data_IF_266996891674
#
_entry.id   IF_266996891674
#
_cell.length_a   1.000
_cell.length_b   1.000
_cell.length_c   1.000
_cell.angle_alpha   90.00
_cell.angle_beta   90.00
_cell.angle_gamma   90.00
#
_symmetry.space_group_name_H-M   'P 1'
#
loop_
_entity.id
_entity.type
_entity.pdbx_description
1 polymer ?
#
# COMPACT_ATOMS: atom_id res chain seq x y z
N UNK A 1 -22.47 -14.01 -14.46
CA UNK A 1 -21.82 -12.67 -15.36
C UNK A 1 -20.20 -12.45 -14.21
N UNK A 2 -19.57 -12.57 -15.22
CA UNK A 2 -18.21 -12.53 -14.45
C UNK A 2 -17.74 -11.25 -14.10
N UNK A 3 -18.61 -10.18 -14.02
CA UNK A 3 -18.47 -8.71 -13.71
C UNK A 3 -18.67 -8.20 -12.45
N UNK A 4 -18.65 -9.32 -11.17
CA UNK A 4 -19.63 -9.69 -10.15
C UNK A 4 -17.99 -9.61 -9.32
N UNK A 5 -17.14 -10.41 -9.80
CA UNK A 5 -16.14 -10.85 -9.19
C UNK A 5 -14.83 -10.13 -9.33
N UNK A 6 -14.77 -8.82 -9.70
CA UNK A 6 -13.64 -7.86 -9.71
C UNK A 6 -13.13 -7.77 -8.31
N UNK A 7 -11.72 -8.20 -8.04
CA UNK A 7 -11.46 -8.04 -6.53
C UNK A 7 -11.99 -6.56 -5.55
N UNK A 8 -12.88 -6.85 -4.59
CA UNK A 8 -13.52 -5.96 -3.81
C UNK A 8 -12.51 -5.14 -2.95
N UNK A 9 -11.20 -5.13 -2.70
CA UNK A 9 -10.57 -3.59 -3.00
C UNK A 9 -10.43 -2.87 -3.92
N UNK A 10 -10.15 -3.01 -5.68
CA UNK A 10 -10.38 -2.54 -6.33
C UNK A 10 -11.40 -1.40 -6.61
N UNK A 11 -12.91 -1.89 -5.75
CA UNK A 11 -13.92 -1.05 -6.07
C UNK A 11 -13.55 0.26 -4.88
N UNK A 12 -13.33 -0.09 -3.98
CA UNK A 12 -12.53 1.32 -2.40
C UNK A 12 -11.54 2.20 -3.18
N UNK A 13 -10.46 1.71 -3.71
CA UNK A 13 -9.71 2.75 -4.38
C UNK A 13 -9.62 3.40 -5.27
N UNK A 14 -10.53 3.05 -5.80
CA UNK A 14 -11.51 4.12 -7.14
C UNK A 14 -12.54 4.72 -6.59
N UNK A 15 -11.80 6.36 -7.39
CA UNK A 15 -12.64 7.27 -7.57
C UNK A 15 -13.93 7.14 -8.47
N UNK A 16 -15.24 7.53 -7.96
CA UNK A 16 -16.70 7.20 -8.94
C UNK A 16 -17.20 8.69 -9.44
N UNK A 17 -16.36 8.67 -10.36
CA UNK A 17 -17.05 10.32 -11.10
C UNK A 17 -18.43 10.41 -11.67
N UNK A 18 -18.95 11.42 -10.96
CA UNK A 18 -20.55 12.08 -10.96
C UNK A 18 -20.58 12.54 -12.32
N UNK A 19 -20.92 12.02 -13.78
CA UNK A 19 -21.41 12.68 -14.97
C UNK A 19 -22.47 13.45 -15.06
N UNK A 20 -23.54 13.72 -13.96
CA UNK A 20 -24.38 13.92 -14.68
C UNK A 20 -24.73 15.38 -13.69
N UNK A 21 -23.83 16.37 -13.79
CA UNK A 21 -23.76 17.46 -13.36
C UNK A 21 -24.02 18.79 -13.49
N UNK A 22 -25.14 19.48 -13.38
CA UNK A 22 -25.93 20.24 -14.13
C UNK A 22 -25.32 22.10 -13.84
N UNK A 23 -25.37 22.15 -12.86
CA UNK A 23 -24.74 23.53 -12.47
C UNK A 23 -23.46 23.73 -11.62
N UNK A 24 -23.30 25.07 -11.74
CA UNK A 24 -21.41 25.84 -11.07
C UNK A 24 -21.46 24.89 -10.03
N UNK A 25 -22.98 25.15 -8.82
CA UNK A 25 -22.37 24.79 -7.44
C UNK A 25 -22.26 23.02 -7.32
N UNK A 26 -22.93 22.00 -8.24
CA UNK A 26 -22.35 20.53 -8.11
C UNK A 26 -21.23 20.38 -8.76
N UNK A 27 -20.46 21.28 -9.63
CA UNK A 27 -19.32 20.97 -9.58
C UNK A 27 -18.72 21.41 -8.95
N UNK A 28 -18.40 22.73 -8.18
CA UNK A 28 -17.48 22.74 -6.96
C UNK A 28 -17.59 21.91 -5.96
N UNK A 29 -18.89 21.20 -5.77
CA UNK A 29 -19.07 19.65 -4.78
C UNK A 29 -18.74 18.73 -5.04
N UNK A 30 -18.60 18.62 -6.38
CA UNK A 30 -17.80 17.27 -6.71
C UNK A 30 -16.26 17.21 -7.29
N UNK A 31 -15.54 18.66 -7.62
CA UNK A 31 -14.60 19.02 -7.47
C UNK A 31 -13.02 18.87 -5.25
N UNK A 32 -14.39 19.11 -4.65
CA UNK A 32 -14.15 19.20 -3.42
C UNK A 32 -14.35 17.09 -2.74
N UNK A 33 -14.96 16.68 -3.49
CA UNK A 33 -15.52 15.36 -2.83
C UNK A 33 -14.03 14.55 -3.20
N UNK A 34 -13.83 14.75 -4.67
CA UNK A 34 -12.57 14.33 -5.54
C UNK A 34 -11.49 14.51 -4.99
N UNK A 35 -11.01 15.31 -4.82
CA UNK A 35 -9.87 16.45 -3.37
C UNK A 35 -10.33 15.18 -2.31
N UNK A 36 -10.96 15.31 -1.62
CA UNK A 36 -11.17 14.78 0.00
C UNK A 36 -10.72 13.48 -0.07
N UNK A 37 -11.47 12.61 -1.36
CA UNK A 37 -11.38 11.02 -1.79
C UNK A 37 -9.56 10.89 -1.47
N UNK A 38 -8.95 11.59 -1.92
CA UNK A 38 -7.58 11.39 -2.52
C UNK A 38 -6.64 11.76 -1.33
N UNK A 39 -6.98 12.80 -0.62
CA UNK A 39 -6.57 13.47 0.45
C UNK A 39 -6.15 12.38 0.91
N UNK A 40 -7.38 12.03 1.81
CA UNK A 40 -7.71 11.08 2.64
C UNK A 40 -7.28 9.35 2.98
N UNK A 41 -6.90 9.17 1.46
CA UNK A 41 -6.05 8.47 1.02
C UNK A 41 -4.65 8.27 1.53
N UNK A 42 -4.22 9.69 0.71
CA UNK A 42 -2.75 10.15 1.06
C UNK A 42 -2.63 10.25 2.29
N UNK A 43 -3.31 10.84 3.09
CA UNK A 43 -2.74 11.19 4.87
C UNK A 43 -3.40 9.71 5.61
N UNK A 44 -3.93 8.87 5.47
CA UNK A 44 -3.82 7.77 6.12
C UNK A 44 -2.42 6.93 5.41
N UNK A 45 -1.70 6.42 4.46
CA UNK A 45 -0.94 6.23 4.13
C UNK A 45 0.31 6.78 5.05
N UNK A 46 0.29 8.20 5.06
CA UNK A 46 1.24 8.81 6.00
C UNK A 46 0.87 8.67 7.26
N UNK A 47 0.08 8.68 7.84
CA UNK A 47 -0.12 7.92 9.28
C UNK A 47 0.23 6.34 9.67
N UNK A 48 0.31 5.17 8.53
CA UNK A 48 0.63 4.26 8.90
C UNK A 48 2.02 4.19 8.68
N UNK A 49 2.81 5.41 8.01
CA UNK A 49 4.23 5.05 7.62
C UNK A 49 4.51 5.60 9.00
N UNK A 50 4.05 6.53 9.90
CA UNK A 50 4.70 6.83 11.32
C UNK A 50 4.69 5.83 12.34
N UNK A 51 3.41 4.92 12.10
CA UNK A 51 3.32 3.44 12.96
C UNK A 51 4.54 2.00 12.39
N UNK A 52 4.36 2.68 11.09
CA UNK A 52 5.05 1.28 10.63
C UNK A 52 6.77 1.54 11.46
N UNK A 53 7.15 3.07 11.20
CA UNK A 53 8.87 3.42 11.76
C UNK A 53 8.49 3.03 13.45
N UNK A 54 7.38 3.18 14.22
CA UNK A 54 7.35 2.63 15.26
C UNK A 54 7.56 1.33 15.57
N UNK A 55 6.87 0.63 14.81
CA UNK A 55 6.69 -0.90 14.85
C UNK A 55 8.29 -1.11 14.45
N UNK A 56 9.43 -0.69 13.73
CA UNK A 56 10.73 -1.12 13.36
C UNK A 56 11.44 -1.00 14.55
N UNK A 57 11.58 0.15 15.35
CA UNK A 57 11.89 0.29 16.84
C UNK A 57 11.56 -1.09 17.82
N UNK A 58 10.42 -1.17 17.46
CA UNK A 58 9.75 -2.26 18.47
C UNK A 58 10.67 -4.13 17.95
N UNK A 59 10.51 -3.88 16.36
CA UNK A 59 11.25 -5.10 15.93
C UNK A 59 11.96 -5.10 16.72
N UNK A 60 13.33 -4.10 16.79
CA UNK A 60 14.76 -4.19 16.63
C UNK A 60 14.78 -4.08 18.43
N UNK A 61 13.85 -4.35 18.94
CA UNK A 61 14.16 -4.08 20.50
C UNK A 61 13.96 -5.93 20.93
N UNK A 62 12.67 -6.30 20.37
CA UNK A 62 12.74 -7.89 20.29
C UNK A 62 13.90 -8.46 19.88
N UNK A 63 14.42 -7.95 18.84
CA UNK A 63 15.44 -8.75 18.17
C UNK A 63 16.80 -8.41 19.35
N UNK A 64 16.79 -7.42 19.79
CA UNK A 64 18.18 -7.46 20.80
C UNK A 64 17.41 -8.14 22.25
N UNK A 65 16.45 -8.36 22.64
CA UNK A 65 16.28 -9.39 23.82
C UNK A 65 16.39 -10.86 23.11
N UNK A 66 16.19 -11.25 22.12
CA UNK A 66 16.14 -12.48 21.69
C UNK A 66 17.30 -13.02 21.39
N UNK A 67 18.57 -11.84 21.12
CA UNK A 67 20.06 -12.84 21.09
C UNK A 67 20.85 -12.30 22.84
N UNK A 68 19.94 -11.28 23.38
CA UNK A 68 20.45 -11.35 25.12
C UNK A 68 20.34 -12.88 25.50
N UNK A 69 19.29 -13.35 25.40
CA UNK A 69 18.74 -14.84 25.50
C UNK A 69 19.33 -15.30 24.68
N UNK A 70 20.39 -15.65 24.01
CA UNK A 70 21.13 -16.59 23.26
C UNK A 70 19.97 -17.48 22.52
N UNK A 71 19.35 -17.24 22.15
CA UNK A 71 17.82 -17.69 21.08
C UNK A 71 17.64 -17.19 19.58
N UNK A 72 19.14 -17.93 19.19
CA UNK A 72 19.40 -17.56 17.55
C UNK A 72 20.74 -16.35 17.82
N UNK A 73 20.52 -16.37 16.46
CA UNK A 73 22.04 -15.48 16.28
C UNK A 73 21.16 -14.29 15.38
N UNK A 74 22.07 -13.13 14.57
CA UNK A 74 21.09 -12.32 14.49
C UNK A 74 20.37 -12.45 12.85
N UNK A 75 21.07 -13.41 12.06
CA UNK A 75 20.76 -13.93 11.36
C UNK A 75 19.47 -14.12 11.21
N UNK A 76 18.96 -14.68 12.22
CA UNK A 76 17.74 -15.65 11.96
C UNK A 76 16.71 -14.84 12.42
N UNK A 77 16.99 -13.52 12.52
CA UNK A 77 15.92 -11.92 12.84
C UNK A 77 15.91 -11.44 12.01
N UNK A 78 17.02 -10.80 11.08
CA UNK A 78 17.48 -9.57 9.85
C UNK A 78 15.99 -9.50 9.14
N UNK A 79 15.60 -10.98 9.07
CA UNK A 79 14.39 -10.39 7.84
C UNK A 79 13.52 -9.91 8.26
N UNK A 80 12.65 -9.41 9.56
CA UNK A 80 11.94 -8.94 10.36
C UNK A 80 12.27 -6.95 9.87
N UNK A 81 13.24 -7.13 10.24
CA UNK A 81 13.71 -5.53 9.58
C UNK A 81 13.54 -5.55 8.53
N UNK A 82 13.89 -5.90 7.68
CA UNK A 82 14.15 -6.11 5.99
C UNK A 82 12.59 -6.25 5.75
N UNK A 83 11.67 -7.02 6.06
CA UNK A 83 10.38 -6.75 5.77
C UNK A 83 9.70 -5.55 6.00
N UNK A 84 10.22 -4.77 7.23
CA UNK A 84 9.27 -3.65 7.52
C UNK A 84 10.25 -2.31 6.36
N UNK A 85 11.03 -2.47 6.34
CA UNK A 85 11.77 -1.58 5.25
C UNK A 85 11.20 -1.54 3.73
N UNK A 86 10.50 -2.66 3.62
CA UNK A 86 10.29 -2.78 2.33
C UNK A 86 8.69 -2.58 2.53
N UNK A 87 7.75 -2.93 3.62
CA UNK A 87 6.54 -2.16 4.11
C UNK A 87 6.61 -0.86 3.38
N UNK A 88 7.86 0.06 4.08
CA UNK A 88 7.70 1.12 4.50
C UNK A 88 7.40 1.55 3.25
N UNK A 89 8.41 1.33 2.14
CA UNK A 89 8.94 1.66 1.13
C UNK A 89 8.00 1.15 0.39
N UNK A 90 7.07 -0.13 0.08
CA UNK A 90 6.19 0.03 -0.70
C UNK A 90 5.15 1.33 -0.22
N UNK A 91 4.51 1.41 0.96
CA UNK A 91 3.40 2.00 1.34
C UNK A 91 4.01 3.95 0.82
N UNK A 92 5.05 4.26 1.23
CA UNK A 92 5.27 5.33 0.50
C UNK A 92 5.17 5.71 -0.44
N UNK A 93 5.54 4.57 -1.61
CA UNK A 93 5.36 4.71 -3.09
C UNK A 93 3.81 4.86 -3.48
N UNK A 94 3.08 4.29 -2.43
CA UNK A 94 1.68 3.91 -2.21
C UNK A 94 0.72 5.29 -2.55
N UNK A 95 1.55 5.93 -1.40
CA UNK A 95 1.17 7.29 -0.79
C UNK A 95 0.95 7.94 -1.93
N UNK A 96 2.15 8.27 -2.58
CA UNK A 96 2.13 9.17 -4.01
C UNK A 96 1.44 8.91 -4.87
N UNK A 97 1.63 7.67 -4.70
CA UNK A 97 0.01 7.58 -6.09
C UNK A 97 -1.24 8.13 -6.20
N UNK A 98 -1.70 8.14 -4.96
CA UNK A 98 -3.26 9.03 -4.40
C UNK A 98 -3.06 10.50 -5.41
N UNK A 99 -1.75 11.30 -5.21
CA UNK A 99 -1.47 12.55 -5.66
C UNK A 99 -1.81 12.23 -7.11
N UNK A 100 -1.03 11.38 -7.70
CA UNK A 100 -0.72 11.65 -8.97
C UNK A 100 -2.05 11.09 -9.50
N UNK A 101 -2.83 10.16 -8.97
CA UNK A 101 -3.98 9.35 -9.95
C UNK A 101 -5.56 10.48 -9.80
N UNK A 102 -5.53 11.20 -9.00
CA UNK A 102 -6.08 12.48 -9.08
C UNK A 102 -5.74 13.09 -9.97
N UNK A 103 -4.71 13.90 -10.49
CA UNK A 103 -4.47 14.69 -11.60
C UNK A 103 -4.76 13.62 -13.55
N UNK A 104 -4.00 12.15 -13.16
CA UNK A 104 -4.78 11.67 -14.20
C UNK A 104 -6.02 11.82 -15.19
N UNK A 105 -6.03 11.83 -16.15
CA UNK A 105 -7.63 11.95 -16.89
C UNK A 105 -8.00 10.43 -17.03
N UNK A 106 -9.40 11.32 -17.05
CA UNK A 106 -9.73 9.49 -17.26
C UNK A 106 -9.25 8.80 -18.34
N UNK A 107 -9.61 7.22 -18.77
CA UNK A 107 -9.39 6.24 -19.68
C UNK A 107 -8.41 5.35 -19.06
N UNK A 108 -8.33 4.29 -20.41
CA UNK A 108 -8.03 2.79 -20.07
C UNK A 108 -6.81 2.95 -19.55
N UNK A 109 -5.64 3.89 -19.35
CA UNK A 109 -4.63 3.96 -18.67
C UNK A 109 -4.44 4.17 -17.68
N UNK A 110 -5.50 5.43 -16.80
CA UNK A 110 -5.91 5.73 -15.55
C UNK A 110 -6.52 4.70 -15.05
N UNK A 111 -7.69 3.68 -15.57
CA UNK A 111 -8.08 2.35 -14.79
C UNK A 111 -6.87 1.40 -14.88
N UNK A 112 -6.36 0.94 -15.52
CA UNK A 112 -4.64 0.53 -15.21
C UNK A 112 -4.26 0.58 -14.47
N UNK A 113 -3.86 1.69 -14.46
CA UNK A 113 -3.22 2.58 -13.13
C UNK A 113 -4.14 2.41 -11.60
N UNK A 114 -5.11 2.11 -11.36
CA UNK A 114 -5.87 2.40 -10.30
C UNK A 114 -5.75 0.75 -10.09
N UNK A 115 -6.06 0.02 -10.90
CA UNK A 115 -6.00 -1.40 -11.03
C UNK A 115 -5.06 -1.96 -9.87
N UNK A 116 -3.65 -1.70 -10.79
CA UNK A 116 -2.47 -1.53 -10.33
C UNK A 116 -2.12 -1.14 -8.86
N UNK A 117 -2.94 -0.49 -8.56
CA UNK A 117 -2.52 0.94 -7.68
C UNK A 117 -2.90 -0.39 -6.05
N UNK A 118 -4.31 -0.50 -6.37
CA UNK A 118 -5.20 -1.16 -6.13
C UNK A 118 -4.35 -2.60 -5.10
N UNK A 119 -4.32 -3.47 -6.20
CA UNK A 119 -3.18 -4.15 -6.26
C UNK A 119 -2.20 -4.55 -5.28
N UNK A 120 -1.42 -3.37 -5.23
CA UNK A 120 -0.10 -2.92 -4.79
C UNK A 120 -0.57 -2.59 -2.97
N UNK A 121 -1.38 -1.85 -2.79
CA UNK A 121 -2.45 -1.68 -1.70
C UNK A 121 -2.42 -2.96 -1.18
N UNK A 122 -3.46 -4.02 -1.81
CA UNK A 122 -3.77 -5.02 -1.26
C UNK A 122 -2.57 -5.87 -0.57
N UNK A 123 -1.48 -6.12 -1.24
CA UNK A 123 -0.21 -6.64 -0.97
C UNK A 123 0.89 -5.99 0.35
N UNK A 124 0.74 -4.27 0.37
CA UNK A 124 1.25 -3.76 1.33
C UNK A 124 0.47 -4.27 2.49
N UNK A 125 -0.91 -4.32 2.50
CA UNK A 125 -2.17 -4.48 4.28
C UNK A 125 -1.96 -6.33 4.75
N UNK A 126 -1.29 -7.19 3.36
CA UNK A 126 -0.94 -8.73 3.51
C UNK A 126 0.20 -8.63 4.56
N UNK A 127 1.52 -7.91 3.90
CA UNK A 127 3.08 -8.18 4.09
C UNK A 127 2.67 -7.09 5.99
N UNK A 128 2.11 -6.28 5.90
CA UNK A 128 1.45 -5.35 7.40
C UNK A 128 1.50 -6.25 8.39
N UNK A 129 0.46 -7.06 8.08
CA UNK A 129 -0.72 -8.01 9.22
C UNK A 129 0.46 -9.25 9.19
N UNK A 130 1.07 -9.80 8.70
CA UNK A 130 2.51 -10.76 8.23
C UNK A 130 3.61 -10.33 9.38
N UNK A 131 4.08 -9.41 9.43
CA UNK A 131 4.87 -8.61 10.22
C UNK A 131 4.41 -8.53 12.01
N UNK A 132 3.25 -8.15 12.25
CA UNK A 132 2.56 -7.38 13.24
C UNK A 132 2.42 -9.40 13.92
N UNK A 133 2.33 -9.98 12.86
CA UNK A 133 2.20 -11.60 13.40
C UNK A 133 3.28 -12.29 13.14
N UNK A 134 4.13 -11.93 13.17
CA UNK A 134 5.68 -12.28 12.90
C UNK A 134 6.06 -13.82 13.82
N UNK A 135 5.12 -14.28 15.03
CA UNK A 135 5.51 -14.65 15.88
C UNK A 135 4.94 -16.15 15.31
N UNK A 136 3.60 -16.12 14.83
CA UNK A 136 2.66 -17.74 14.00
C UNK A 136 2.95 -17.79 12.73
N UNK A 137 3.39 -16.29 12.04
CA UNK A 137 3.74 -16.50 10.91
C UNK A 137 5.05 -17.50 9.87
N UNK A 138 5.12 -18.31 9.68
CA UNK A 138 6.25 -19.10 8.69
C UNK A 138 7.12 -17.63 7.97
N UNK A 139 8.57 -18.32 8.42
CA UNK A 139 9.40 -16.90 7.70
C UNK A 139 9.34 -17.35 6.00
N UNK A 140 9.23 -17.90 5.48
CA UNK A 140 9.12 -18.63 3.93
C UNK A 140 7.94 -17.71 3.14
N UNK A 141 6.56 -18.01 4.27
CA UNK A 141 5.84 -16.87 3.76
C UNK A 141 5.87 -15.63 4.06
N UNK A 142 6.09 -14.87 4.69
CA UNK A 142 6.89 -14.05 4.99
C UNK A 142 7.83 -13.24 3.88
N UNK A 143 8.66 -13.90 3.87
CA UNK A 143 9.82 -13.63 2.91
C UNK A 143 9.21 -13.48 1.18
N UNK A 144 8.51 -14.52 1.13
CA UNK A 144 7.66 -14.56 -0.09
C UNK A 144 6.62 -13.10 -0.34
N UNK A 145 6.07 -12.84 0.43
CA UNK A 145 5.21 -11.68 0.51
C UNK A 145 5.97 -10.77 0.63
N UNK A 146 7.15 -10.11 1.28
CA UNK A 146 7.74 -9.33 0.94
C UNK A 146 8.92 -9.16 -0.74
N UNK A 147 8.51 -10.33 -1.35
CA UNK A 147 9.19 -10.37 -3.36
C UNK A 147 7.58 -9.91 -3.49
N UNK A 148 6.70 -10.52 -3.32
CA UNK A 148 5.69 -10.02 -3.86
C UNK A 148 4.95 -8.77 -4.55
N UNK A 149 4.91 -8.10 -2.86
CA UNK A 149 4.72 -6.49 -2.99
C UNK A 149 6.11 -5.72 -3.58
N UNK A 150 7.15 -5.89 -3.33
CA UNK A 150 8.26 -5.19 -4.35
C UNK A 150 7.87 -5.89 -5.40
N UNK A 151 7.34 -6.86 -5.55
CA UNK A 151 7.44 -6.96 -7.48
C UNK A 151 6.30 -6.25 -7.87
N UNK A 152 5.21 -5.66 -7.08
CA UNK A 152 4.14 -5.56 -7.41
C UNK A 152 4.46 -3.73 -7.43
N UNK A 153 5.53 -3.27 -6.63
CA UNK A 153 5.84 -1.66 -6.58
C UNK A 153 6.42 -1.45 -7.69
N UNK A 154 7.22 -2.51 -8.24
CA UNK A 154 8.12 -2.26 -8.91
C UNK A 154 7.23 -1.97 -10.48
N UNK A 155 6.34 -3.28 -10.91
CA UNK A 155 5.62 -2.97 -12.23
C UNK A 155 4.65 -1.78 -12.45
N UNK A 156 4.33 -1.84 -10.80
CA UNK A 156 3.52 -0.46 -11.26
C UNK A 156 4.53 1.13 -11.52
N UNK A 157 5.59 0.98 -10.87
CA UNK A 157 6.43 1.90 -11.49
C UNK A 157 6.89 1.84 -12.30
N UNK A 158 6.81 0.99 -13.31
CA UNK A 158 7.59 0.54 -14.86
C UNK A 158 6.89 1.53 -15.51
N UNK A 159 5.66 0.73 -15.29
CA UNK A 159 4.50 0.99 -16.31
C UNK A 159 4.01 2.06 -16.37
N UNK A 160 4.55 3.29 -15.49
CA UNK A 160 4.43 4.47 -15.10
C UNK A 160 5.12 5.69 -15.93
N UNK A 161 6.84 5.10 -15.85
CA UNK A 161 7.59 5.84 -16.19
C UNK A 161 8.16 5.56 -17.88
N UNK A 162 7.54 5.23 -18.24
CA UNK A 162 8.17 4.55 -19.62
C UNK A 162 6.98 5.52 -20.68
N UNK A 163 6.20 6.41 -20.28
CA UNK A 163 5.00 7.21 -20.85
C UNK A 163 5.55 8.26 -20.31
#
# INVERSE_FOLDING_TARGET
SWEIHGPQYFKCSKYKENHDIKNESERAREALKKYLFYYERWDNHMKSLKLEDENSERIQAKIDDELNRNNGTWIDWQYLLRGAKILSKCRYTLQYTYPYAYYMDGGPQKELFEFQQAALENEIENLAWKIENAETTDRGALENQMTIVEKRRTTLLYNFFQY
#
